data_IF_971239063720
#
_entry.id   IF_971239063720
#
_cell.length_a   1.000
_cell.length_b   1.000
_cell.length_c   1.000
_cell.angle_alpha   90.00
_cell.angle_beta   90.00
_cell.angle_gamma   90.00
#
_symmetry.space_group_name_H-M   'P 1'
#
loop_
_entity.id
_entity.type
_entity.pdbx_description
1 polymer ?
#
# COMPACT_ATOMS: atom_id res chain seq x y z
N UNK A 1 5.51 -23.59 -9.92
CA UNK A 1 5.35 -22.68 -9.36
C UNK A 1 6.63 -22.43 -8.36
N UNK A 2 6.69 -21.31 -9.20
CA UNK A 2 7.86 -20.44 -8.37
C UNK A 2 6.90 -19.44 -7.59
N UNK A 3 8.06 -19.33 -6.21
CA UNK A 3 6.91 -18.70 -4.87
C UNK A 3 8.04 -16.96 -5.11
N UNK A 4 6.64 -16.32 -4.69
CA UNK A 4 6.92 -14.06 -4.97
C UNK A 4 8.03 -14.52 -3.63
N UNK A 5 8.96 -13.46 -4.12
CA UNK A 5 10.05 -13.11 -2.81
C UNK A 5 9.23 -12.08 -1.68
N UNK A 6 9.07 -12.41 -0.51
CA UNK A 6 8.65 -12.08 0.38
C UNK A 6 8.80 -10.59 0.70
N UNK A 7 8.03 -9.90 0.39
CA UNK A 7 7.82 -8.54 1.04
C UNK A 7 8.95 -8.03 2.76
N UNK A 8 9.81 -7.07 2.60
CA UNK A 8 10.56 -6.93 3.79
C UNK A 8 9.81 -7.27 5.14
N UNK A 9 10.10 -7.79 5.66
CA UNK A 9 9.66 -8.36 7.01
C UNK A 9 9.80 -6.80 7.85
N UNK A 10 8.75 -6.08 8.39
CA UNK A 10 8.30 -5.06 9.08
C UNK A 10 8.69 -4.96 10.42
N UNK A 11 9.37 -5.94 10.77
CA UNK A 11 10.00 -6.15 12.00
C UNK A 11 11.07 -6.20 13.04
N UNK A 12 11.65 -5.30 13.30
CA UNK A 12 12.79 -4.85 13.77
C UNK A 12 12.79 -3.03 14.69
N UNK A 13 11.79 -2.98 15.02
CA UNK A 13 11.84 -2.20 16.14
C UNK A 13 11.94 -2.73 17.30
N UNK A 14 13.22 -2.00 18.56
CA UNK A 14 13.52 -2.96 19.67
C UNK A 14 12.61 -2.64 20.64
N UNK A 15 11.34 -3.44 20.99
CA UNK A 15 10.38 -3.62 21.64
C UNK A 15 10.81 -3.68 23.16
N UNK A 16 10.64 -2.32 23.71
CA UNK A 16 11.20 -1.71 24.85
C UNK A 16 10.51 -3.24 26.26
N UNK A 17 11.43 -3.56 27.11
CA UNK A 17 10.90 -4.66 27.95
C UNK A 17 9.53 -3.55 29.26
N UNK A 18 8.95 -4.29 29.60
CA UNK A 18 7.81 -3.92 30.52
C UNK A 18 8.46 -3.39 31.64
N UNK A 19 8.40 -1.93 31.53
CA UNK A 19 8.23 -1.46 33.09
C UNK A 19 7.18 -0.59 33.42
N UNK A 20 5.80 -1.09 33.68
CA UNK A 20 4.74 -0.89 33.84
C UNK A 20 4.89 -0.04 34.76
N UNK A 21 4.76 0.10 36.04
CA UNK A 21 4.82 0.92 37.26
C UNK A 21 5.59 2.58 37.38
N UNK A 22 7.22 2.29 36.39
CA UNK A 22 8.01 3.69 36.32
C UNK A 22 7.17 4.37 35.33
N UNK A 23 6.76 3.66 33.80
CA UNK A 23 5.52 4.83 33.35
C UNK A 23 4.96 5.10 33.59
N UNK A 24 4.43 4.88 34.05
CA UNK A 24 2.85 5.82 34.96
C UNK A 24 3.63 6.60 36.05
N UNK A 25 4.59 6.47 36.83
CA UNK A 25 5.02 7.43 37.64
C UNK A 25 5.44 8.19 36.89
N UNK A 26 6.28 8.03 35.91
CA UNK A 26 7.04 9.45 34.96
C UNK A 26 5.67 9.80 34.12
N UNK A 27 4.86 9.42 33.45
CA UNK A 27 3.36 10.08 33.11
C UNK A 27 2.50 10.95 34.02
N UNK A 28 2.76 10.21 35.03
CA UNK A 28 2.41 11.68 36.36
C UNK A 28 3.02 12.40 36.48
N UNK A 29 4.08 12.42 36.61
CA UNK A 29 5.07 13.34 36.74
C UNK A 29 4.69 14.45 35.57
N UNK A 30 5.32 13.61 34.70
CA UNK A 30 4.67 14.71 33.57
C UNK A 30 3.96 15.56 33.35
N UNK A 31 2.72 14.62 34.16
CA UNK A 31 1.42 15.75 33.81
C UNK A 31 1.44 16.74 34.56
N UNK A 32 1.91 16.16 36.18
CA UNK A 32 2.15 17.69 37.24
C UNK A 32 3.17 18.36 36.54
N UNK A 33 4.22 18.19 36.11
CA UNK A 33 5.26 18.93 35.57
C UNK A 33 4.66 20.13 34.08
N UNK A 34 3.60 19.50 33.38
CA UNK A 34 2.71 20.19 32.48
C UNK A 34 1.69 21.44 33.11
N UNK A 35 1.34 21.04 34.25
CA UNK A 35 -0.22 21.75 35.06
C UNK A 35 0.34 22.60 36.13
N UNK A 36 1.60 22.62 36.06
CA UNK A 36 2.37 23.42 36.99
C UNK A 36 2.81 24.64 36.47
N UNK A 37 3.40 24.30 34.85
CA UNK A 37 4.61 25.40 34.34
C UNK A 37 2.80 25.83 34.01
N UNK A 38 1.70 25.77 33.18
CA UNK A 38 1.00 26.29 32.77
C UNK A 38 0.32 27.58 33.84
N UNK A 39 0.02 26.74 35.40
CA UNK A 39 -0.30 27.65 36.35
C UNK A 39 0.43 28.72 36.16
N UNK A 40 1.82 28.93 36.54
CA UNK A 40 2.75 29.65 36.74
C UNK A 40 2.79 30.64 35.87
N UNK A 41 2.36 30.18 34.07
CA UNK A 41 2.56 30.81 33.14
C UNK A 41 0.98 32.34 32.88
N UNK A 42 0.03 31.55 33.55
CA UNK A 42 -1.01 32.29 33.03
C UNK A 42 -1.70 32.80 35.02
N UNK A 43 -1.25 32.61 36.02
CA UNK A 43 -1.63 32.80 37.32
C UNK A 43 -0.57 33.89 37.66
N UNK A 44 -0.39 34.84 38.25
CA UNK A 44 0.60 36.17 39.00
C UNK A 44 0.69 35.26 40.27
N UNK A 45 1.91 34.28 40.63
CA UNK A 45 1.77 33.67 41.61
C UNK A 45 2.51 34.85 42.66
N UNK A 46 2.73 34.91 43.89
CA UNK A 46 3.54 35.75 45.33
C UNK A 46 4.62 34.80 45.12
N UNK A 47 6.01 35.91 45.71
CA UNK A 47 7.07 35.83 45.85
C UNK A 47 7.61 34.45 46.60
N UNK A 48 6.84 34.43 47.71
CA UNK A 48 7.45 33.19 48.71
C UNK A 48 7.14 31.84 47.90
N UNK A 49 5.78 32.00 47.02
CA UNK A 49 5.08 30.65 46.30
C UNK A 49 6.02 30.30 44.87
N UNK A 50 6.62 31.62 44.38
CA UNK A 50 7.40 31.06 43.50
C UNK A 50 8.99 30.17 43.60
N UNK A 51 9.28 30.67 45.05
CA UNK A 51 10.76 29.84 45.49
C UNK A 51 9.98 28.18 45.53
N UNK A 52 9.04 27.69 46.09
CA UNK A 52 8.61 26.70 46.20
C UNK A 52 8.20 25.97 44.74
N UNK A 53 7.82 26.47 43.93
CA UNK A 53 7.46 26.00 42.58
C UNK A 53 8.70 26.03 42.06
N UNK A 54 9.43 26.44 42.17
CA UNK A 54 11.34 26.43 41.83
C UNK A 54 11.57 25.12 42.04
N UNK A 55 11.89 25.15 43.21
CA UNK A 55 12.00 23.93 43.91
C UNK A 55 11.30 22.53 43.40
N UNK A 56 10.53 22.76 43.56
CA UNK A 56 9.18 21.51 42.56
C UNK A 56 9.28 21.26 41.34
N UNK A 57 9.85 22.52 40.60
CA UNK A 57 10.26 21.84 38.68
C UNK A 57 11.88 21.85 38.90
N UNK A 58 12.61 22.27 39.69
CA UNK A 58 14.08 21.24 39.72
C UNK A 58 13.77 19.82 39.84
N UNK A 59 12.83 19.46 41.04
CA UNK A 59 12.84 18.42 41.46
C UNK A 59 12.72 17.37 40.25
N UNK A 60 11.42 17.72 39.60
CA UNK A 60 11.10 16.98 38.53
C UNK A 60 11.80 17.11 37.43
N UNK A 61 12.58 18.44 36.68
CA UNK A 61 13.46 17.85 35.80
C UNK A 61 14.54 17.16 36.25
N UNK A 62 14.62 16.97 37.83
CA UNK A 62 16.25 16.14 37.95
C UNK A 62 15.89 14.79 37.71
N UNK A 63 14.56 14.19 38.11
CA UNK A 63 14.10 13.34 37.99
C UNK A 63 13.84 12.56 36.72
N UNK A 64 13.49 13.51 35.59
CA UNK A 64 13.64 13.20 34.21
C UNK A 64 14.82 13.04 33.42
N UNK A 65 15.54 14.05 34.29
CA UNK A 65 17.60 13.71 33.65
C UNK A 65 17.77 12.57 34.39
N UNK A 66 17.87 12.12 35.72
CA UNK A 66 18.08 10.66 35.80
C UNK A 66 17.24 9.63 34.87
N UNK A 67 16.03 9.80 34.55
CA UNK A 67 15.87 8.44 33.57
C UNK A 67 16.51 8.54 32.27
N UNK A 68 16.73 9.57 32.10
CA UNK A 68 17.36 9.71 30.39
C UNK A 68 18.39 9.49 30.53
N UNK A 69 19.26 9.71 31.73
CA UNK A 69 20.70 9.63 31.55
C UNK A 69 20.94 8.01 31.71
N UNK A 70 20.05 7.22 32.53
CA UNK A 70 19.74 6.11 32.69
C UNK A 70 19.57 4.85 31.16
N UNK A 71 18.49 5.77 30.71
CA UNK A 71 18.11 4.96 29.21
C UNK A 71 19.38 5.32 28.46
N UNK A 72 19.81 6.03 28.72
CA UNK A 72 20.90 6.75 27.45
C UNK A 72 22.33 5.71 27.57
N UNK A 73 22.57 5.51 29.02
CA UNK A 73 23.76 4.57 29.63
C UNK A 73 23.16 2.83 28.84
N UNK A 74 22.06 2.59 29.31
CA UNK A 74 21.52 1.21 29.08
C UNK A 74 21.92 0.81 27.08
N UNK A 75 21.09 2.35 26.37
CA UNK A 75 21.19 1.91 24.67
C UNK A 75 22.61 2.32 24.41
N UNK A 76 23.86 1.95 25.36
CA UNK A 76 25.49 1.93 25.02
C UNK A 76 25.64 3.57 24.62
N UNK A 77 24.82 4.83 25.06
CA UNK A 77 25.22 6.15 24.86
C UNK A 77 25.59 6.36 23.40
N UNK A 78 24.88 5.53 22.70
CA UNK A 78 25.07 6.16 21.20
C UNK A 78 24.62 7.59 20.78
N UNK A 79 25.07 8.71 20.23
CA UNK A 79 24.97 10.18 19.95
C UNK A 79 23.59 10.26 19.22
N UNK A 80 23.21 9.18 18.61
CA UNK A 80 21.98 9.23 17.88
C UNK A 80 20.78 9.34 18.84
N UNK A 81 21.01 8.81 20.14
CA UNK A 81 19.76 8.58 20.80
C UNK A 81 19.44 10.25 21.33
N UNK A 82 20.19 11.05 21.71
CA UNK A 82 19.51 12.64 22.34
C UNK A 82 18.61 13.27 20.82
N UNK A 83 19.15 12.68 19.98
CA UNK A 83 18.91 13.38 18.84
C UNK A 83 17.03 13.23 18.41
N UNK A 84 17.34 11.73 18.07
CA UNK A 84 15.75 11.16 17.78
C UNK A 84 14.73 11.85 19.01
N UNK A 85 15.48 11.52 20.23
CA UNK A 85 14.52 11.84 21.94
C UNK A 85 14.63 13.36 21.95
N UNK A 86 14.68 14.40 21.53
CA UNK A 86 15.03 15.90 21.08
C UNK A 86 14.17 16.23 22.27
N UNK A 87 13.10 15.91 22.08
CA UNK A 87 11.59 16.17 23.08
C UNK A 87 12.33 16.05 24.59
N UNK A 88 12.70 14.77 25.04
CA UNK A 88 13.03 14.48 26.22
C UNK A 88 14.52 15.41 26.39
N UNK A 89 15.10 15.68 25.60
CA UNK A 89 16.28 16.72 25.89
C UNK A 89 15.53 17.93 26.41
N UNK A 90 14.81 18.81 25.24
CA UNK A 90 14.39 19.76 26.06
C UNK A 90 13.65 19.92 27.20
N UNK A 91 12.67 18.95 27.58
CA UNK A 91 11.48 18.91 28.67
C UNK A 91 12.41 18.76 30.16
N UNK A 92 13.92 18.73 29.87
CA UNK A 92 14.21 18.93 31.46
C UNK A 92 15.16 19.95 31.61
N UNK A 93 14.59 21.31 30.62
CA UNK A 93 15.13 22.53 30.88
C UNK A 93 13.89 23.02 31.54
N UNK A 94 14.06 23.45 33.03
CA UNK A 94 13.15 24.20 34.29
C UNK A 94 12.84 25.57 33.65
N UNK A 95 11.33 25.63 33.36
CA UNK A 95 10.97 26.96 32.90
C UNK A 95 11.33 28.03 33.80
N UNK A 96 11.41 27.81 35.12
CA UNK A 96 12.04 28.65 35.92
C UNK A 96 13.27 29.05 36.37
N UNK A 97 13.80 28.78 35.04
CA UNK A 97 15.19 29.02 34.99
C UNK A 97 15.50 31.01 34.77
N UNK A 98 16.45 31.74 35.22
CA UNK A 98 16.54 32.46 35.16
C UNK A 98 16.72 33.48 33.79
N UNK A 99 17.36 32.81 32.61
CA UNK A 99 17.65 32.68 31.32
C UNK A 99 16.51 33.43 30.74
N UNK A 100 15.55 32.87 31.17
CA UNK A 100 14.11 32.49 30.38
C UNK A 100 13.28 33.93 30.75
N UNK A 101 13.24 34.50 31.66
CA UNK A 101 13.00 35.85 31.91
C UNK A 101 12.39 37.24 31.46
N UNK A 102 13.14 36.97 30.38
CA UNK A 102 12.48 38.00 29.29
C UNK A 102 12.29 37.43 27.56
N UNK A 103 11.63 36.03 27.37
CA UNK A 103 11.45 35.72 26.63
C UNK A 103 10.50 35.39 25.88
N UNK A 104 9.12 34.94 25.59
CA UNK A 104 7.85 35.08 26.16
C UNK A 104 7.49 33.54 25.28
N UNK A 105 8.04 34.00 23.95
CA UNK A 105 8.66 32.57 22.92
C UNK A 105 8.90 31.85 23.56
N UNK A 106 10.30 31.47 24.33
CA UNK A 106 10.58 30.57 24.53
C UNK A 106 10.04 29.98 25.89
N UNK A 107 8.84 30.75 26.57
CA UNK A 107 8.08 30.09 27.54
C UNK A 107 6.99 29.07 26.91
N UNK A 108 6.71 29.53 25.58
CA UNK A 108 5.48 29.07 25.01
C UNK A 108 6.46 27.46 24.60
N UNK A 109 7.65 27.21 23.77
CA UNK A 109 8.29 26.41 22.98
C UNK A 109 8.62 25.40 24.05
N UNK A 110 8.94 25.16 25.74
CA UNK A 110 8.92 24.31 26.76
C UNK A 110 7.40 23.83 27.11
N UNK A 111 6.95 24.84 27.30
CA UNK A 111 5.17 24.43 27.30
C UNK A 111 4.63 22.89 26.43
N UNK A 112 5.11 23.60 25.00
CA UNK A 112 4.99 22.69 23.46
C UNK A 112 5.42 21.55 23.91
N UNK A 113 6.93 21.77 24.22
CA UNK A 113 7.81 20.45 24.48
C UNK A 113 7.27 19.41 25.52
N UNK A 114 7.36 19.87 27.07
CA UNK A 114 6.45 19.34 27.27
C UNK A 114 5.18 18.75 27.87
N UNK A 115 3.98 19.34 26.87
CA UNK A 115 3.10 18.41 26.03
C UNK A 115 3.32 17.70 25.41
N UNK A 116 4.25 17.55 24.28
CA UNK A 116 4.61 16.89 23.47
C UNK A 116 5.03 15.55 23.97
N UNK A 117 5.94 15.66 25.24
CA UNK A 117 6.42 14.83 25.84
C UNK A 117 5.24 13.59 26.96
N UNK A 118 4.33 14.66 27.02
CA UNK A 118 3.20 13.99 27.88
C UNK A 118 2.53 13.36 26.79
N UNK A 119 2.30 13.72 25.75
CA UNK A 119 1.51 13.20 24.54
C UNK A 119 1.73 11.60 24.10
N UNK A 120 3.58 11.68 23.94
CA UNK A 120 4.63 10.84 23.51
C UNK A 120 4.39 9.55 24.63
N UNK A 121 4.39 9.88 25.57
CA UNK A 121 4.35 8.91 27.40
C UNK A 121 2.76 8.27 27.30
N UNK A 122 2.08 9.42 26.69
CA UNK A 122 0.34 9.03 27.05
C UNK A 122 -0.31 8.02 25.67
N UNK A 123 0.36 7.81 24.33
CA UNK A 123 0.45 7.62 23.10
C UNK A 123 1.15 6.55 22.98
N UNK A 124 2.07 6.22 24.08
CA UNK A 124 3.43 4.83 23.71
C UNK A 124 2.56 3.64 23.17
N UNK A 125 2.02 2.83 23.35
CA UNK A 125 1.79 1.18 22.69
C UNK A 125 0.52 0.65 22.65
N UNK A 126 -0.94 1.46 22.47
CA UNK A 126 -2.07 1.05 22.53
C UNK A 126 -3.19 1.55 22.08
N UNK A 127 -3.49 2.82 21.96
CA UNK A 127 -4.27 3.74 21.09
C UNK A 127 -3.75 3.81 19.53
N UNK A 128 -2.27 4.29 19.10
CA UNK A 128 -1.88 4.98 18.46
C UNK A 128 -2.06 3.72 17.26
N UNK A 129 -1.52 2.45 17.29
CA UNK A 129 -1.51 1.50 16.68
C UNK A 129 -2.75 1.05 15.74
N UNK A 130 -4.08 0.86 16.67
CA UNK A 130 -5.54 0.59 16.76
C UNK A 130 -6.04 1.79 15.92
N UNK A 131 -5.71 3.39 16.11
CA UNK A 131 -6.84 4.34 15.43
C UNK A 131 -5.89 4.99 14.15
N UNK A 132 -4.28 4.66 14.07
CA UNK A 132 -3.49 4.73 12.75
C UNK A 132 -4.12 3.92 11.55
N UNK A 133 -4.10 2.47 12.06
CA UNK A 133 -3.93 1.42 10.78
C UNK A 133 -5.47 1.65 10.59
N UNK A 134 -6.53 1.37 11.63
CA UNK A 134 -8.03 1.81 10.81
C UNK A 134 -8.02 3.42 10.23
N UNK A 135 -7.69 4.40 10.75
CA UNK A 135 -7.23 5.32 9.77
C UNK A 135 -7.40 5.24 8.46
N UNK A 136 -5.81 5.25 8.38
CA UNK A 136 -4.81 4.41 7.43
C UNK A 136 -5.87 3.83 6.17
N UNK A 137 -6.68 2.68 6.93
CA UNK A 137 -7.42 1.50 6.28
C UNK A 137 -8.60 1.71 5.56
N UNK A 138 -9.12 3.33 6.44
CA UNK A 138 -10.53 3.61 5.98
C UNK A 138 -10.24 4.79 4.77
N UNK A 139 -9.19 5.58 4.87
CA UNK A 139 -8.17 6.42 3.69
C UNK A 139 -8.46 5.69 2.58
N UNK A 140 -7.29 4.62 2.63
CA UNK A 140 -7.30 3.72 1.14
C UNK A 140 -8.17 3.03 0.86
N UNK A 141 -9.41 2.68 1.62
CA UNK A 141 -10.46 1.90 1.10
C UNK A 141 -11.35 2.77 0.59
N UNK A 142 -11.66 4.06 0.58
CA UNK A 142 -11.91 5.02 0.50
C UNK A 142 -11.41 5.58 -0.58
N UNK A 143 -10.01 5.77 -1.09
CA UNK A 143 -9.20 5.92 -2.03
C UNK A 143 -9.25 4.77 -3.44
N UNK A 144 -9.22 3.45 -2.79
CA UNK A 144 -9.40 2.43 -3.75
C UNK A 144 -10.31 2.38 -4.55
N UNK A 145 -11.44 2.46 -4.39
CA UNK A 145 -12.58 2.29 -4.96
C UNK A 145 -12.63 3.31 -6.54
N UNK A 146 -12.42 4.37 -6.25
CA UNK A 146 -12.96 5.58 -7.01
C UNK A 146 -11.19 5.72 -7.67
N UNK A 147 -9.87 5.25 -7.30
CA UNK A 147 -9.14 4.72 -8.22
C UNK A 147 -8.81 3.74 -9.18
N UNK A 148 -9.53 2.41 -8.76
CA UNK A 148 -10.00 1.40 -9.53
C UNK A 148 -10.82 1.63 -11.14
N UNK A 149 -11.27 2.51 -10.73
CA UNK A 149 -12.39 2.89 -11.58
C UNK A 149 -12.00 3.68 -12.48
N UNK A 150 -11.17 4.88 -11.87
CA UNK A 150 -10.88 5.94 -12.76
C UNK A 150 -9.83 5.15 -13.43
N UNK A 151 -8.86 4.72 -13.38
CA UNK A 151 -8.12 3.67 -14.49
C UNK A 151 -9.04 2.40 -15.12
N UNK A 152 -9.77 1.91 -15.12
CA UNK A 152 -10.50 1.08 -15.53
C UNK A 152 -11.49 2.09 -17.04
N UNK A 153 -11.68 3.09 -16.49
CA UNK A 153 -12.30 4.30 -17.40
C UNK A 153 -11.27 4.49 -18.46
N UNK A 154 -9.86 4.83 -18.19
CA UNK A 154 -8.56 4.88 -18.82
C UNK A 154 -8.10 4.09 -20.01
N UNK A 155 -7.73 2.94 -19.36
CA UNK A 155 -7.57 1.32 -19.93
C UNK A 155 -9.08 1.41 -20.99
N UNK A 156 -10.21 1.42 -20.80
CA UNK A 156 -10.96 1.51 -21.24
C UNK A 156 -11.24 2.15 -22.81
N UNK A 157 -11.18 3.53 -22.63
CA UNK A 157 -11.00 4.45 -23.44
C UNK A 157 -9.54 4.06 -24.77
N UNK A 158 -8.68 3.96 -24.13
CA UNK A 158 -7.64 3.28 -25.03
C UNK A 158 -8.10 1.81 -25.55
N UNK A 159 -8.61 1.04 -24.80
CA UNK A 159 -8.83 -0.23 -25.47
C UNK A 159 -10.60 -0.15 -26.57
N UNK A 160 -10.97 1.32 -26.36
CA UNK A 160 -11.72 1.74 -27.39
C UNK A 160 -11.55 1.99 -28.97
N UNK A 161 -9.93 2.75 -28.97
CA UNK A 161 -9.30 3.21 -30.61
C UNK A 161 -8.41 2.28 -30.57
N UNK A 162 -8.10 1.04 -30.71
CA UNK A 162 -7.54 0.02 -31.00
C UNK A 162 -7.70 -0.47 -32.00
N UNK A 163 -6.75 -1.28 -32.68
CA UNK A 163 -7.11 -2.04 -33.91
C UNK A 163 -6.44 -3.39 -33.72
N UNK A 164 -7.19 -4.02 -33.31
CA UNK A 164 -7.47 -5.69 -32.50
C UNK A 164 -7.49 -6.50 -33.64
N UNK A 165 -8.08 -6.56 -34.86
CA UNK A 165 -7.71 -7.67 -35.66
C UNK A 165 -6.57 -7.15 -36.49
N UNK A 166 -5.76 -6.42 -36.76
CA UNK A 166 -4.71 -6.21 -37.38
C UNK A 166 -3.50 -6.56 -36.74
N UNK A 167 -3.62 -6.23 -35.04
CA UNK A 167 -2.48 -6.58 -34.10
C UNK A 167 -2.41 -8.33 -34.28
N UNK A 168 -3.97 -9.16 -34.36
CA UNK A 168 -3.95 -10.25 -34.38
C UNK A 168 -3.11 -10.63 -35.44
N UNK A 169 -3.37 -10.16 -36.91
CA UNK A 169 -3.15 -10.62 -38.19
C UNK A 169 -1.63 -10.57 -38.45
N UNK A 170 -0.86 -9.53 -37.39
CA UNK A 170 0.69 -9.29 -37.60
C UNK A 170 1.08 -10.46 -36.77
N UNK A 171 0.48 -10.43 -35.31
CA UNK A 171 1.23 -11.33 -34.64
C UNK A 171 0.85 -12.86 -35.41
N UNK A 172 -0.09 -13.35 -35.48
CA UNK A 172 0.15 -14.79 -36.65
C UNK A 172 0.96 -14.68 -37.62
N UNK A 173 1.01 -13.99 -38.35
CA UNK A 173 2.08 -13.49 -39.76
C UNK A 173 3.54 -14.01 -38.89
N UNK A 174 3.90 -13.28 -38.00
CA UNK A 174 5.03 -13.19 -37.15
C UNK A 174 5.11 -14.48 -37.07
N UNK A 175 4.05 -15.79 -36.29
CA UNK A 175 4.34 -16.59 -35.74
C UNK A 175 3.67 -17.96 -36.90
N UNK A 176 3.88 -17.79 -37.98
CA UNK A 176 3.52 -18.67 -38.68
C UNK A 176 3.90 -19.80 -39.04
N UNK A 177 5.56 -19.51 -39.09
CA UNK A 177 6.29 -21.40 -39.13
C UNK A 177 5.87 -22.22 -38.08
N UNK A 178 5.23 -21.88 -36.80
CA UNK A 178 5.35 -21.63 -35.56
C UNK A 178 3.36 -22.68 -35.42
N UNK A 179 2.75 -22.22 -35.72
CA UNK A 179 1.37 -22.39 -36.39
C UNK A 179 1.27 -23.28 -37.38
N UNK A 180 2.11 -23.68 -38.38
CA UNK A 180 1.92 -24.46 -39.07
C UNK A 180 2.91 -25.79 -38.65
N UNK A 181 3.75 -25.88 -38.11
CA UNK A 181 4.17 -26.95 -37.38
C UNK A 181 3.21 -27.41 -36.47
N UNK A 182 2.73 -26.91 -35.29
CA UNK A 182 1.12 -27.18 -34.66
C UNK A 182 0.06 -27.81 -35.27
N UNK A 183 -0.07 -26.89 -36.40
CA UNK A 183 -1.35 -28.44 -37.34
C UNK A 183 -1.08 -29.21 -37.77
N UNK A 184 0.25 -29.28 -38.38
CA UNK A 184 0.95 -30.48 -38.46
C UNK A 184 0.72 -31.39 -38.18
N UNK A 185 1.56 -31.17 -36.43
CA UNK A 185 1.52 -31.52 -35.10
C UNK A 185 -0.19 -32.39 -34.77
N UNK A 186 -1.02 -31.33 -34.68
CA UNK A 186 -2.27 -31.32 -34.51
C UNK A 186 -2.92 -33.25 -35.24
N UNK A 187 -3.01 -32.68 -36.57
CA UNK A 187 -3.41 -33.50 -37.68
C UNK A 187 -2.71 -34.83 -37.34
N UNK A 188 -1.54 -35.10 -37.40
CA UNK A 188 -0.82 -36.31 -37.14
C UNK A 188 -0.88 -36.93 -36.02
N UNK A 189 -1.87 -36.50 -34.48
CA UNK A 189 -1.99 -36.70 -33.71
C UNK A 189 -3.44 -37.15 -33.67
N UNK A 190 -4.73 -36.91 -34.26
CA UNK A 190 -5.93 -37.46 -34.78
C UNK A 190 -6.31 -38.44 -35.22
N UNK A 191 -6.96 -39.02 -34.69
CA UNK A 191 -7.33 -40.58 -34.88
C UNK A 191 -8.32 -40.40 -35.85
N UNK A 192 -9.00 -39.35 -36.47
CA UNK A 192 -10.17 -39.60 -37.32
C UNK A 192 -9.17 -39.42 -38.69
N UNK A 193 -8.42 -38.23 -38.75
CA UNK A 193 -7.11 -38.22 -39.83
C UNK A 193 -6.53 -39.40 -40.22
N UNK A 194 -6.83 -40.36 -39.68
CA UNK A 194 -5.43 -41.29 -39.77
C UNK A 194 -5.45 -42.12 -40.98
N UNK A 195 -6.18 -42.09 -41.79
CA UNK A 195 -6.43 -42.58 -43.09
C UNK A 195 -5.68 -41.61 -44.51
N UNK A 196 -5.72 -40.53 -44.00
CA UNK A 196 -5.24 -39.13 -44.69
C UNK A 196 -3.83 -39.53 -45.20
N UNK A 197 -2.78 -39.94 -44.01
CA UNK A 197 -1.42 -40.91 -43.81
C UNK A 197 -1.21 -41.82 -44.87
N UNK A 198 -2.19 -42.19 -45.87
CA UNK A 198 -1.87 -43.50 -46.97
C UNK A 198 -1.92 -42.52 -47.94
N UNK A 199 -2.14 -41.54 -47.96
CA UNK A 199 -1.99 -40.58 -49.67
C UNK A 199 -1.00 -39.97 -49.92
N UNK A 200 -0.39 -40.95 -51.23
CA UNK A 200 1.29 -39.97 -51.50
C UNK A 200 0.46 -38.36 -51.68
N UNK A 201 1.49 -37.56 -51.44
CA UNK A 201 1.65 -36.23 -51.43
C UNK A 201 0.59 -35.61 -50.24
N UNK A 202 0.12 -36.21 -49.22
CA UNK A 202 -0.62 -35.64 -48.16
C UNK A 202 -0.23 -34.40 -47.35
N UNK A 203 1.21 -34.30 -47.19
CA UNK A 203 2.10 -33.24 -46.68
C UNK A 203 1.37 -31.78 -47.23
N UNK A 204 2.18 -32.12 -48.84
CA UNK A 204 2.31 -31.11 -49.77
C UNK A 204 0.46 -30.64 -49.99
N UNK A 205 -0.60 -31.36 -49.78
CA UNK A 205 -2.07 -31.31 -49.74
C UNK A 205 -2.63 -30.64 -48.46
N UNK A 206 -1.35 -31.09 -47.21
CA UNK A 206 -2.09 -29.94 -45.90
C UNK A 206 -2.01 -28.97 -45.83
N UNK A 207 -0.35 -28.95 -46.41
CA UNK A 207 0.06 -27.33 -46.92
C UNK A 207 -0.59 -26.49 -47.51
N UNK A 208 -1.04 -27.10 -48.73
CA UNK A 208 -1.71 -25.84 -49.53
C UNK A 208 -3.04 -25.78 -48.85
N UNK A 209 -3.62 -26.58 -48.31
CA UNK A 209 -5.10 -26.28 -47.91
C UNK A 209 -4.74 -25.01 -46.47
N UNK A 210 -3.65 -25.44 -45.73
CA UNK A 210 -3.05 -24.42 -44.59
C UNK A 210 -2.81 -22.99 -45.28
N UNK A 211 -2.10 -23.14 -46.13
CA UNK A 211 -1.39 -21.82 -46.97
C UNK A 211 -2.90 -20.72 -47.59
N UNK A 212 -4.12 -21.72 -48.07
CA UNK A 212 -5.25 -21.05 -48.22
C UNK A 212 -6.08 -20.67 -47.01
N UNK A 213 -6.20 -21.55 -46.52
CA UNK A 213 -6.63 -20.66 -45.11
C UNK A 213 -6.25 -19.67 -44.62
N UNK A 214 -4.93 -19.53 -44.44
CA UNK A 214 -4.08 -18.53 -43.68
C UNK A 214 -4.28 -17.19 -44.41
N UNK A 215 -4.20 -17.26 -46.18
CA UNK A 215 -4.37 -16.16 -46.79
C UNK A 215 -6.25 -15.59 -47.04
N UNK A 216 -7.03 -16.58 -46.35
CA UNK A 216 -8.56 -16.20 -46.40
C UNK A 216 -8.41 -15.35 -44.83
N UNK A 217 -8.18 -16.23 -43.46
CA UNK A 217 -7.77 -15.78 -42.31
C UNK A 217 -7.71 -14.11 -42.01
N UNK A 218 -6.42 -14.12 -42.76
CA UNK A 218 -5.76 -12.78 -42.79
C UNK A 218 -6.58 -11.61 -43.67
N UNK A 219 -7.26 -12.37 -44.94
CA UNK A 219 -7.83 -11.51 -45.24
C UNK A 219 -9.37 -11.20 -44.78
N UNK A 220 -9.90 -12.11 -43.78
CA UNK A 220 -11.07 -11.48 -42.76
C UNK A 220 -10.48 -10.81 -41.52
N UNK A 221 -9.13 -10.74 -40.99
CA UNK A 221 -8.62 -9.98 -40.00
C UNK A 221 -8.55 -8.89 -40.44
N UNK A 222 -8.35 -8.82 -42.10
CA UNK A 222 -7.77 -7.37 -42.39
C UNK A 222 -8.59 -6.51 -42.96
N UNK A 223 -10.03 -6.94 -42.82
CA UNK A 223 -11.54 -6.51 -42.83
C UNK A 223 -11.58 -5.28 -41.73
N UNK A 224 -11.69 -3.93 -42.10
CA UNK A 224 -12.43 -3.05 -41.63
C UNK A 224 -13.80 -3.65 -41.02
N UNK A 225 -14.84 -4.57 -41.57
CA UNK A 225 -15.95 -5.15 -40.88
C UNK A 225 -15.46 -5.62 -39.82
N UNK A 226 -14.71 -6.70 -39.78
CA UNK A 226 -14.57 -7.71 -39.00
C UNK A 226 -14.03 -6.94 -37.72
N UNK A 227 -12.96 -5.51 -37.91
CA UNK A 227 -12.45 -5.10 -36.84
C UNK A 227 -13.32 -4.42 -36.25
N UNK A 228 -14.67 -3.72 -36.91
CA UNK A 228 -15.64 -3.05 -36.05
C UNK A 228 -16.74 -4.06 -35.08
N UNK A 229 -16.71 -5.12 -35.15
CA UNK A 229 -17.60 -6.37 -34.76
C UNK A 229 -16.88 -6.26 -33.54
N UNK A 230 -15.77 -6.77 -33.82
CA UNK A 230 -14.78 -6.69 -32.82
C UNK A 230 -14.72 -6.33 -31.50
N UNK A 231 -14.72 -4.83 -32.42
CA UNK A 231 -14.22 -3.97 -31.34
C UNK A 231 -16.00 -3.50 -30.20
N UNK A 232 -16.81 -3.62 -31.20
CA UNK A 232 -17.89 -3.70 -30.67
C UNK A 232 -17.68 -4.87 -29.24
N UNK A 233 -17.53 -5.96 -29.91
CA UNK A 233 -17.89 -7.30 -28.65
C UNK A 233 -17.05 -6.99 -27.64
N UNK A 234 -16.19 -6.25 -27.48
CA UNK A 234 -15.18 -6.21 -26.34
C UNK A 234 -14.98 -4.24 -26.03
N UNK A 235 -16.30 -4.04 -27.01
CA UNK A 235 -16.47 -2.38 -25.67
C UNK A 235 -17.76 -2.84 -24.80
N UNK A 236 -18.41 -3.66 -25.30
CA UNK A 236 -19.44 -4.36 -24.89
C UNK A 236 -18.97 -5.00 -23.25
N UNK A 237 -18.31 -5.69 -23.86
CA UNK A 237 -17.59 -6.69 -21.96
C UNK A 237 -16.57 -5.92 -21.34
N UNK A 238 -15.74 -4.77 -22.14
CA UNK A 238 -15.42 -3.51 -21.27
C UNK A 238 -16.24 -2.68 -20.24
N UNK A 239 -17.52 -2.74 -20.96
CA UNK A 239 -18.74 -1.76 -20.06
C UNK A 239 -19.58 -2.93 -19.28
N UNK A 240 -19.68 -4.19 -19.18
CA UNK A 240 -20.15 -5.17 -18.22
C UNK A 240 -18.97 -5.20 -17.15
N UNK A 241 -17.62 -5.39 -17.39
CA UNK A 241 -16.40 -5.45 -16.21
C UNK A 241 -16.51 -3.94 -15.99
N UNK A 242 -16.19 -2.71 -15.89
CA UNK A 242 -17.00 -1.49 -15.75
C UNK A 242 -18.40 -1.62 -14.80
N UNK A 243 -18.64 -2.14 -15.28
CA UNK A 243 -20.25 -2.20 -14.49
C UNK A 243 -20.30 -2.55 -12.84
N UNK A 244 -20.04 -4.00 -13.69
CA UNK A 244 -19.68 -5.14 -11.94
C UNK A 244 -18.46 -4.20 -11.02
N UNK A 245 -17.21 -3.40 -11.90
CA UNK A 245 -16.46 -3.46 -10.50
C UNK A 245 -16.54 -1.93 -9.67
N UNK A 246 -18.06 -1.54 -10.61
CA UNK A 246 -18.89 -0.09 -9.93
C UNK A 246 -19.92 -1.10 -8.56
N UNK A 247 -20.52 -2.05 -9.04
CA UNK A 247 -20.98 -2.64 -8.26
C UNK A 247 -20.27 -3.37 -6.69
N UNK A 248 -19.33 -3.80 -7.25
CA UNK A 248 -18.43 -4.12 -6.23
C UNK A 248 -18.10 -5.92 -6.35
N UNK A 249 -19.27 -6.09 -7.39
CA UNK A 249 -19.45 -7.55 -7.38
C UNK A 249 -18.34 -8.12 -8.54
N UNK A 250 -17.94 -9.49 -8.20
CA UNK A 250 -17.24 -10.07 -9.16
C UNK A 250 -17.80 -10.96 -9.92
N UNK A 251 -17.77 -9.94 -11.68
CA UNK A 251 -18.25 -10.86 -12.67
C UNK A 251 -18.44 -12.43 -12.15
N UNK A 252 -19.54 -12.84 -12.81
CA UNK A 252 -19.45 -14.12 -12.72
C UNK A 252 -18.91 -14.67 -13.92
N UNK A 253 -18.15 -15.75 -14.12
CA UNK A 253 -17.66 -16.35 -15.46
C UNK A 253 -18.73 -16.73 -16.72
N UNK A 254 -18.48 -15.75 -17.71
CA UNK A 254 -19.48 -16.18 -18.65
C UNK A 254 -19.88 -18.07 -18.52
N UNK A 255 -20.91 -18.31 -18.79
CA UNK A 255 -21.25 -19.91 -18.81
C UNK A 255 -20.59 -20.64 -19.81
N UNK A 256 -19.55 -21.47 -19.18
CA UNK A 256 -18.81 -22.39 -20.11
C UNK A 256 -20.18 -23.05 -20.65
N UNK A 257 -20.41 -22.87 -22.19
CA UNK A 257 -21.37 -23.92 -23.18
C UNK A 257 -20.87 -25.09 -23.14
N UNK A 258 -19.77 -25.39 -22.97
CA UNK A 258 -19.33 -27.13 -23.40
C UNK A 258 -19.66 -28.50 -22.25
N UNK A 259 -20.34 -27.64 -21.14
CA UNK A 259 -21.11 -28.73 -20.17
C UNK A 259 -22.88 -28.89 -20.74
N UNK A 260 -23.09 -28.82 -21.67
CA UNK A 260 -24.67 -29.67 -21.92
C UNK A 260 -24.27 -31.10 -21.77
N UNK A 261 -25.22 -31.26 -21.18
CA UNK A 261 -24.96 -32.83 -20.73
C UNK A 261 -25.67 -33.62 -21.85
N UNK A 262 -24.92 -34.29 -22.37
CA UNK A 262 -25.76 -35.53 -23.58
C UNK A 262 -26.73 -36.22 -22.84
N UNK A 263 -27.83 -35.89 -22.86
CA UNK A 263 -29.32 -36.46 -22.74
C UNK A 263 -28.77 -37.94 -23.23
N UNK A 264 -29.19 -39.25 -22.79
CA UNK A 264 -29.36 -40.89 -23.05
C UNK A 264 -30.00 -40.73 -24.30
#
# INVERSE_FOLDING_TARGET
MGGVPGAPEADEFPHKPPALWTDFVMLALAVVSVVLVTWVTFFPVSDQHYRIIRVVDYSICGVFLAEFLWRWRHEGWGWTFPFVYWYEVLGMIPVTSPFFRGFRLLRIVVIVVRLGRVADRAFGDRITAAVVNRSVGAIVDAIKRPVTVAVLEEVAEVLRTGHYTRNIASALEENRTEIDQMILEIIRQDPQLGRVRYVPFHEEMIRGIADASFRVVFQVLADPRTDELVADALRENINQIREAVHAGERVPEAIDHRTAPRIP
#
